data_IF_115359154479
#
_entry.id   IF_115359154479
#
_cell.length_a   1.000
_cell.length_b   1.000
_cell.length_c   1.000
_cell.angle_alpha   90.00
_cell.angle_beta   90.00
_cell.angle_gamma   90.00
#
_symmetry.space_group_name_H-M   'P 1'
#
loop_
_entity.id
_entity.type
_entity.pdbx_description
1 polymer ?
#
# COMPACT_ATOMS: atom_id res chain seq x y z
N UNK A 1 -10.73 -5.49 4.34
CA UNK A 1 -10.47 -5.31 3.43
C UNK A 1 -10.76 -3.85 3.28
N UNK A 2 -11.97 -3.60 2.43
CA UNK A 2 -12.75 -2.76 2.36
C UNK A 2 -12.35 -1.22 3.77
N UNK A 3 -12.25 -2.11 4.67
CA UNK A 3 -12.23 -0.87 6.14
C UNK A 3 -10.74 -0.29 6.05
N UNK A 4 -10.00 -1.32 5.36
CA UNK A 4 -8.13 -0.96 5.45
C UNK A 4 -8.19 0.53 4.47
N UNK A 5 -8.91 0.13 3.24
CA UNK A 5 -8.57 0.98 2.14
C UNK A 5 -9.25 2.56 2.26
N UNK A 6 -10.73 2.10 3.02
CA UNK A 6 -10.95 3.17 3.33
C UNK A 6 -10.23 4.19 4.32
N UNK A 7 -9.59 3.61 5.24
CA UNK A 7 -8.61 4.14 5.77
C UNK A 7 -7.48 4.88 5.04
N UNK A 8 -6.96 4.30 4.37
CA UNK A 8 -5.65 4.63 3.73
C UNK A 8 -5.76 5.63 2.45
N UNK A 9 -7.58 5.85 2.07
CA UNK A 9 -8.01 6.85 1.54
C UNK A 9 -8.11 7.80 2.34
N UNK A 10 -7.98 8.10 3.47
CA UNK A 10 -8.53 9.31 4.62
C UNK A 10 -7.30 9.62 4.39
N UNK A 11 -6.03 9.22 4.96
CA UNK A 11 -4.76 9.47 5.39
C UNK A 11 -4.37 10.15 3.74
N UNK A 12 -4.89 9.85 2.95
CA UNK A 12 -4.03 10.08 1.40
C UNK A 12 -4.79 11.37 1.39
N UNK A 13 -6.17 11.56 1.72
CA UNK A 13 -7.01 12.92 1.28
C UNK A 13 -7.11 13.95 2.61
N UNK A 14 -6.86 13.57 3.47
CA UNK A 14 -6.36 14.75 4.11
C UNK A 14 -5.05 15.03 4.07
N UNK A 15 -4.20 14.61 3.91
CA UNK A 15 -2.64 14.87 3.28
C UNK A 15 -2.70 16.26 2.19
N UNK A 16 -3.67 16.06 1.55
CA UNK A 16 -3.95 16.57 0.52
C UNK A 16 -4.87 17.95 0.24
N UNK A 17 -5.94 17.76 1.47
CA UNK A 17 -6.70 18.94 1.96
C UNK A 17 -5.93 19.69 2.50
N UNK A 18 -5.63 19.20 3.47
CA UNK A 18 -4.80 20.03 4.89
C UNK A 18 -3.08 20.48 4.13
N UNK A 19 -2.90 21.02 3.32
CA UNK A 19 -1.50 22.03 2.82
C UNK A 19 -0.47 22.61 4.35
N UNK A 20 0.05 21.91 4.54
CA UNK A 20 1.19 21.85 5.75
C UNK A 20 0.67 23.46 5.75
N UNK A 21 -0.32 23.92 6.95
CA UNK A 21 -0.01 25.32 7.83
C UNK A 21 0.97 24.64 9.28
N UNK A 22 2.11 25.06 9.13
CA UNK A 22 2.71 25.60 10.76
C UNK A 22 1.56 25.94 11.23
N UNK A 23 0.97 25.36 11.91
CA UNK A 23 -0.30 26.40 12.99
C UNK A 23 -1.03 25.65 13.72
N UNK A 24 -0.67 25.06 14.83
CA UNK A 24 -2.07 24.77 15.88
C UNK A 24 -3.31 23.83 14.89
N UNK A 25 -3.46 22.39 14.68
CA UNK A 25 -3.68 21.44 14.17
C UNK A 25 -4.37 20.70 15.30
N UNK A 26 -5.10 21.67 15.65
CA UNK A 26 -6.76 21.50 15.98
C UNK A 26 -7.82 21.91 14.61
N UNK A 27 -7.59 21.49 13.57
CA UNK A 27 -8.31 21.55 12.39
C UNK A 27 -9.68 20.49 12.85
N UNK A 28 -10.50 21.26 12.84
CA UNK A 28 -12.25 21.30 13.17
C UNK A 28 -12.21 19.94 11.76
N UNK A 29 -11.82 18.89 12.01
CA UNK A 29 -12.27 17.82 11.35
C UNK A 29 -13.94 17.44 11.28
N UNK A 30 -14.87 18.62 11.81
CA UNK A 30 -15.65 18.30 11.84
C UNK A 30 -16.54 18.20 10.07
N UNK A 31 -17.09 17.04 10.22
CA UNK A 31 -17.56 16.55 8.78
C UNK A 31 -17.16 16.91 7.75
N UNK A 32 -15.58 16.47 7.05
CA UNK A 32 -15.33 16.28 5.76
C UNK A 32 -16.34 15.83 4.93
N UNK A 33 -17.36 16.44 4.46
CA UNK A 33 -17.95 15.72 3.41
C UNK A 33 -17.21 15.23 1.98
N UNK A 34 -15.97 15.65 1.68
CA UNK A 34 -15.04 14.93 0.68
C UNK A 34 -14.47 13.56 0.71
N UNK A 35 -14.16 13.26 2.32
CA UNK A 35 -13.55 12.10 2.92
C UNK A 35 -14.54 11.40 2.74
N UNK A 36 -15.90 11.50 3.15
CA UNK A 36 -16.86 10.26 3.44
C UNK A 36 -17.62 9.81 1.66
N UNK A 37 -17.63 11.20 0.63
CA UNK A 37 -18.04 10.90 -0.17
C UNK A 37 -16.71 10.05 -1.35
N UNK A 38 -15.29 10.24 -1.20
CA UNK A 38 -14.48 9.71 -1.52
C UNK A 38 -14.34 8.10 -1.30
N UNK A 39 -14.51 8.22 0.26
CA UNK A 39 -14.49 6.52 0.70
C UNK A 39 -15.71 5.27 0.56
N UNK A 40 -17.44 5.89 -0.24
CA UNK A 40 -17.83 5.64 -0.66
C UNK A 40 -17.48 4.93 -2.27
N UNK A 41 -16.74 5.62 -3.13
CA UNK A 41 -16.27 4.91 -4.76
C UNK A 41 -15.63 4.13 -4.14
N UNK A 42 -14.83 3.52 -2.91
CA UNK A 42 -14.10 2.27 -3.01
C UNK A 42 -15.29 0.91 -3.47
N UNK A 43 -14.40 0.36 -4.24
CA UNK A 43 -15.11 -0.97 -4.83
C UNK A 43 -14.58 -1.94 -4.59
N UNK A 44 -14.59 -2.50 -3.38
CA UNK A 44 -14.79 -3.99 -3.36
C UNK A 44 -14.20 -5.41 -4.38
N UNK A 45 -14.71 -4.80 -5.02
CA UNK A 45 -15.17 -6.14 -6.27
C UNK A 45 -13.91 -5.60 -7.06
N UNK A 46 -13.32 -4.27 -7.28
CA UNK A 46 -12.18 -4.12 -7.98
C UNK A 46 -10.91 -4.53 -7.52
N UNK A 47 -10.69 -4.35 -6.08
CA UNK A 47 -9.79 -4.92 -5.82
C UNK A 47 -9.55 -6.59 -5.63
N UNK A 48 -10.95 -7.44 -4.86
CA UNK A 48 -10.79 -8.63 -4.77
C UNK A 48 -10.04 -9.10 -6.06
N UNK A 49 -10.55 -8.58 -7.61
CA UNK A 49 -10.43 -8.89 -8.39
C UNK A 49 -9.10 -9.04 -9.00
N UNK A 50 -8.27 -7.51 -9.06
CA UNK A 50 -6.94 -7.64 -9.21
C UNK A 50 -6.18 -8.58 -8.18
N UNK A 51 -6.38 -8.62 -7.09
CA UNK A 51 -5.75 -9.66 -6.19
C UNK A 51 -5.57 -11.31 -6.76
N UNK A 52 -7.22 -11.56 -7.16
CA UNK A 52 -7.21 -12.51 -7.77
C UNK A 52 -6.17 -12.99 -9.00
N UNK A 53 -6.45 -11.57 -9.86
CA UNK A 53 -5.55 -11.62 -11.50
C UNK A 53 -4.14 -11.82 -10.32
N UNK A 54 -3.98 -11.17 -9.49
CA UNK A 54 -2.43 -11.39 -9.53
C UNK A 54 -1.78 -12.44 -8.89
N UNK A 55 -2.72 -12.84 -7.87
CA UNK A 55 -2.74 -14.74 -6.99
C UNK A 55 -2.11 -15.69 -8.55
N UNK A 56 -3.43 -15.73 -9.52
CA UNK A 56 -3.32 -16.46 -10.71
C UNK A 56 -2.38 -16.57 -11.24
N UNK A 57 -1.09 -15.25 -11.41
CA UNK A 57 0.33 -15.60 -11.72
C UNK A 57 1.05 -16.84 -11.39
N UNK A 58 0.62 -17.51 -10.62
CA UNK A 58 1.32 -18.51 -9.57
C UNK A 58 2.33 -18.26 -8.59
N UNK A 59 2.91 -17.05 -9.40
CA UNK A 59 4.37 -16.56 -8.70
C UNK A 59 4.68 -15.29 -9.37
N UNK A 60 5.57 -14.33 -8.38
CA UNK A 60 5.88 -12.96 -8.93
C UNK A 60 7.05 -12.64 -8.52
N UNK A 61 7.90 -13.91 -8.32
CA UNK A 61 9.28 -14.03 -7.84
C UNK A 61 10.61 -13.51 -8.86
N UNK A 62 10.21 -14.42 -10.10
CA UNK A 62 11.25 -14.29 -10.91
C UNK A 62 11.19 -12.85 -11.98
N UNK A 63 12.49 -12.35 -12.69
CA UNK A 63 12.69 -11.47 -13.69
C UNK A 63 11.39 -11.39 -14.56
N UNK A 64 11.06 -12.83 -15.30
CA UNK A 64 10.56 -12.78 -16.22
C UNK A 64 8.41 -12.77 -15.72
N UNK A 65 8.29 -12.99 -14.56
CA UNK A 65 6.96 -12.72 -13.85
C UNK A 65 7.09 -11.66 -13.21
N UNK A 66 7.99 -11.14 -13.15
CA UNK A 66 7.54 -9.45 -12.56
C UNK A 66 8.07 -8.74 -13.45
N UNK A 67 8.29 -8.67 -15.16
CA UNK A 67 8.36 -7.97 -16.06
C UNK A 67 6.71 -8.39 -16.66
N UNK A 68 6.00 -9.56 -16.70
CA UNK A 68 4.87 -9.74 -17.01
C UNK A 68 3.63 -8.57 -16.08
N UNK A 69 4.24 -8.67 -15.01
CA UNK A 69 3.05 -7.90 -14.02
C UNK A 69 3.33 -6.33 -13.71
N UNK A 70 4.59 -6.08 -13.84
CA UNK A 70 5.14 -4.35 -14.11
C UNK A 70 4.17 -4.63 -15.42
N UNK A 71 4.46 -4.72 -16.47
CA UNK A 71 3.47 -4.43 -17.98
C UNK A 71 2.07 -4.15 -17.76
N UNK A 72 1.26 -5.36 -17.23
CA UNK A 72 -0.13 -5.60 -16.69
C UNK A 72 -0.13 -3.96 -15.91
N UNK A 73 -0.02 -3.95 -14.80
CA UNK A 73 -0.12 -2.98 -13.48
C UNK A 73 0.39 -1.43 -14.37
N UNK A 74 0.99 -1.20 -15.57
CA UNK A 74 1.47 0.14 -15.96
C UNK A 74 0.31 -0.14 -16.93
N UNK A 75 -0.59 -0.99 -17.63
CA UNK A 75 -1.83 -1.02 -18.67
C UNK A 75 -2.47 -0.29 -17.82
N UNK A 76 -3.11 -1.07 -16.38
CA UNK A 76 -4.16 -0.52 -15.52
C UNK A 76 -4.32 0.90 -15.30
N UNK A 77 -3.17 1.28 -15.14
CA UNK A 77 -2.75 3.01 -14.96
C UNK A 77 -3.46 3.99 -15.78
N UNK A 78 -3.02 3.22 -17.10
CA UNK A 78 -3.37 3.75 -18.29
C UNK A 78 -4.59 3.57 -18.89
N UNK A 79 -4.79 2.36 -18.40
CA UNK A 79 -6.23 2.37 -18.59
C UNK A 79 -7.79 3.24 -17.94
N UNK A 80 -6.80 3.71 -16.76
CA UNK A 80 -7.63 4.98 -16.17
C UNK A 80 -7.14 6.68 -16.32
N UNK A 81 -6.57 6.36 -17.95
CA UNK A 81 -6.07 7.41 -17.94
C UNK A 81 -4.87 8.42 -17.01
N UNK A 82 -4.56 7.75 -16.41
CA UNK A 82 -3.22 8.13 -14.98
C UNK A 82 -1.85 7.80 -15.95
N UNK A 83 -1.57 9.57 -15.95
CA UNK A 83 0.35 9.28 -16.49
C UNK A 83 1.22 8.31 -15.67
N UNK A 84 1.80 7.27 -16.24
CA UNK A 84 2.51 6.59 -15.47
C UNK A 84 3.45 6.14 -16.55
N UNK A 85 4.93 5.80 -15.84
CA UNK A 85 6.32 5.54 -16.44
C UNK A 85 6.85 4.32 -15.63
N UNK A 86 7.80 3.54 -16.27
CA UNK A 86 8.98 2.56 -15.63
C UNK A 86 9.68 3.21 -15.17
N UNK A 87 10.13 2.82 -13.94
CA UNK A 87 11.30 3.68 -12.98
C UNK A 87 12.49 2.33 -13.50
N UNK A 88 13.04 2.23 -14.38
CA UNK A 88 14.00 1.16 -14.33
C UNK A 88 15.20 1.38 -13.65
N UNK A 89 15.62 -0.41 -13.54
CA UNK A 89 16.86 -0.07 -12.77
C UNK A 89 17.98 -1.31 -13.10
N UNK A 90 19.17 -1.53 -12.45
CA UNK A 90 19.86 -3.00 -13.03
C UNK A 90 19.69 -3.62 -11.62
N UNK A 91 19.46 -4.64 -11.61
CA UNK A 91 19.55 -5.60 -10.57
C UNK A 91 20.01 -6.93 -10.76
N UNK A 92 21.31 -7.71 -10.33
CA UNK A 92 21.28 -8.75 -10.19
C UNK A 92 21.74 -9.01 -12.09
N UNK A 93 22.79 -7.83 -12.86
CA UNK A 93 22.68 -8.22 -14.16
C UNK A 93 21.39 -8.16 -14.95
N UNK A 94 20.01 -7.82 -14.47
CA UNK A 94 19.08 -7.89 -15.19
C UNK A 94 18.89 -6.80 -15.28
N UNK A 95 17.82 -6.33 -15.94
CA UNK A 95 17.31 -4.72 -16.26
C UNK A 95 15.45 -4.82 -15.26
N UNK A 96 15.48 -4.60 -14.52
CA UNK A 96 14.12 -4.39 -13.56
C UNK A 96 13.69 -3.01 -13.56
N UNK A 97 12.06 -2.87 -13.38
CA UNK A 97 11.39 -2.10 -13.62
C UNK A 97 10.57 -2.14 -12.69
N UNK A 98 10.45 -1.09 -11.56
CA UNK A 98 9.23 -0.31 -11.01
C UNK A 98 8.09 0.39 -11.83
N UNK A 99 6.53 0.43 -11.19
CA UNK A 99 5.89 1.45 -11.61
C UNK A 99 4.94 2.03 -10.85
N UNK A 100 5.34 3.95 -11.61
CA UNK A 100 5.34 4.58 -10.89
C UNK A 100 4.51 5.28 -11.70
N UNK A 101 2.97 5.52 -11.26
CA UNK A 101 2.06 6.41 -11.66
C UNK A 101 1.81 8.03 -11.32
N UNK A 102 1.13 8.81 -11.12
CA UNK A 102 1.44 10.40 -10.86
C UNK A 102 -0.20 10.74 -10.95
N UNK A 103 -0.48 11.56 -10.24
CA UNK A 103 -1.29 12.30 -9.90
C UNK A 103 -0.87 13.58 -9.66
N UNK A 104 -0.82 15.09 -10.38
CA UNK A 104 -0.39 15.83 -10.14
C UNK A 104 -1.23 17.14 -9.28
N UNK A 105 -0.74 17.62 -8.98
CA UNK A 105 -1.43 18.62 -7.32
C UNK A 105 -1.40 19.67 -8.41
N UNK A 106 -2.04 20.84 -7.83
CA UNK A 106 -2.62 21.97 -8.59
C UNK A 106 -2.03 23.46 -8.15
N UNK A 107 -2.22 23.01 -6.93
CA UNK A 107 -1.79 24.37 -5.98
C UNK A 107 -0.12 24.34 -5.89
N UNK A 108 0.52 22.78 -4.94
CA UNK A 108 1.94 22.68 -4.41
C UNK A 108 2.78 21.57 -5.26
N UNK A 109 2.58 21.59 -6.92
CA UNK A 109 2.82 20.46 -6.97
C UNK A 109 4.44 19.66 -7.05
N UNK A 110 5.27 20.49 -6.30
CA UNK A 110 6.54 20.23 -6.03
C UNK A 110 6.49 19.62 -4.65
N UNK A 111 5.14 20.02 -3.79
CA UNK A 111 5.27 18.43 -2.89
C UNK A 111 4.62 17.36 -3.19
N UNK A 112 5.32 16.57 -2.87
CA UNK A 112 5.21 14.91 -3.24
C UNK A 112 4.35 14.11 -1.98
N UNK A 113 3.07 13.38 -2.07
CA UNK A 113 3.00 12.20 -1.52
C UNK A 113 3.19 11.16 -2.41
N UNK A 114 3.65 9.47 -1.44
CA UNK A 114 3.39 8.43 -2.37
C UNK A 114 2.53 7.64 -1.78
N UNK A 115 2.04 6.96 -2.11
CA UNK A 115 1.69 5.75 -1.98
C UNK A 115 1.93 4.48 -2.53
N UNK A 116 2.68 3.40 -1.85
CA UNK A 116 3.35 2.13 -2.45
C UNK A 116 3.14 1.68 -1.93
N UNK A 117 3.46 0.00 -2.66
CA UNK A 117 3.45 -1.31 -2.50
C UNK A 117 4.89 -1.91 -3.39
N UNK A 118 4.81 -3.28 -2.68
CA UNK A 118 5.22 -4.11 -3.69
C UNK A 118 4.99 -4.69 -4.66
N UNK A 119 5.07 -5.53 -5.69
CA UNK A 119 4.81 -6.56 -6.96
C UNK A 119 4.98 -8.16 -6.50
N UNK A 120 6.44 -7.68 -6.16
CA UNK A 120 6.95 -9.46 -6.08
C UNK A 120 6.35 -10.10 -4.81
N UNK A 121 6.77 -11.25 -4.96
CA UNK A 121 6.13 -12.54 -3.72
C UNK A 121 7.47 -13.38 -3.35
N UNK A 122 7.17 -14.21 -2.17
CA UNK A 122 7.72 -15.30 -2.19
C UNK A 122 6.99 -16.43 -1.45
N UNK A 123 7.87 -17.47 -1.54
CA UNK A 123 7.33 -18.45 -0.65
C UNK A 123 8.90 -19.40 -0.10
N UNK A 124 8.42 -20.35 0.04
CA UNK A 124 9.86 -22.04 0.20
C UNK A 124 10.10 -22.04 -1.09
N UNK A 125 9.30 -21.98 -1.72
CA UNK A 125 9.74 -22.22 -3.16
C UNK A 125 9.72 -21.49 -4.47
N UNK A 126 9.79 -20.55 -4.60
CA UNK A 126 9.21 -18.94 -4.45
C UNK A 126 9.26 -19.14 -6.48
N UNK A 127 10.06 -20.05 -7.23
CA UNK A 127 10.23 -20.12 -8.78
C UNK A 127 8.79 -20.94 -9.13
N UNK A 128 8.55 -22.06 -8.34
CA UNK A 128 7.37 -22.39 -8.45
C UNK A 128 6.34 -22.29 -8.09
N UNK A 129 5.80 -21.77 -6.78
CA UNK A 129 4.97 -21.38 -6.67
C UNK A 129 5.03 -19.95 -5.29
N UNK A 130 4.41 -18.84 -5.78
CA UNK A 130 4.38 -17.84 -4.50
C UNK A 130 3.20 -16.78 -4.94
N UNK A 131 1.88 -17.71 -4.45
CA UNK A 131 0.81 -16.78 -5.04
C UNK A 131 0.95 -15.45 -4.21
N UNK A 132 0.94 -14.72 -3.24
CA UNK A 132 1.36 -13.77 -2.76
C UNK A 132 0.20 -12.95 -2.66
N UNK A 133 -1.46 -13.63 -2.38
CA UNK A 133 -2.72 -12.70 -2.35
C UNK A 133 -2.62 -11.99 -1.35
N UNK A 134 -2.05 -11.84 -0.34
CA UNK A 134 -1.85 -10.63 0.94
C UNK A 134 -0.46 -10.15 1.06
N UNK A 135 0.77 -10.53 0.79
CA UNK A 135 2.21 -10.12 0.86
C UNK A 135 2.25 -11.04 -0.61
N UNK A 136 2.14 -9.56 -1.54
CA UNK A 136 1.81 -8.05 -1.52
C UNK A 136 0.82 -7.65 -2.85
N UNK A 137 -0.18 -8.74 -3.11
CA UNK A 137 -1.28 -8.42 -4.00
C UNK A 137 -2.72 -7.27 -3.71
N UNK A 138 -2.41 -7.47 -2.05
CA UNK A 138 -3.34 -6.59 -1.55
C UNK A 138 -2.97 -4.98 -1.28
N UNK A 139 -1.64 -5.51 -1.24
CA UNK A 139 -1.15 -3.72 -1.29
C UNK A 139 -1.41 -3.16 -2.62
N UNK A 140 -1.03 -3.67 -3.35
CA UNK A 140 -0.75 -3.68 -4.98
C UNK A 140 -2.25 -3.52 -5.65
N UNK A 141 -3.38 -3.85 -5.22
CA UNK A 141 -4.45 -4.03 -5.39
C UNK A 141 -5.45 -2.64 -4.71
N UNK A 142 -4.53 -2.12 -3.76
CA UNK A 142 -4.85 -0.93 -2.69
C UNK A 142 -4.58 0.17 -3.74
N UNK A 143 -3.34 0.30 -3.97
CA UNK A 143 -2.54 1.13 -4.99
C UNK A 143 -3.27 1.51 -6.00
N UNK A 144 -3.54 0.03 -6.85
CA UNK A 144 -4.31 1.15 -8.01
C UNK A 144 -5.87 1.34 -7.68
N UNK A 145 -6.47 0.82 -6.99
CA UNK A 145 -8.10 1.72 -6.72
C UNK A 145 -8.19 3.00 -6.16
N UNK A 146 -6.42 3.35 -5.62
CA UNK A 146 -6.40 4.44 -4.93
C UNK A 146 -5.90 5.61 -5.92
N UNK A 147 -5.41 4.85 -7.10
CA UNK A 147 -4.87 5.89 -8.12
C UNK A 147 -6.39 6.23 -9.01
N UNK A 148 -7.59 4.81 -9.11
CA UNK A 148 -8.88 5.28 -9.99
C UNK A 148 -9.55 6.13 -9.19
N UNK A 149 -9.49 6.26 -8.27
CA UNK A 149 -10.44 7.00 -7.08
C UNK A 149 -9.68 8.66 -7.11
N UNK A 150 -8.57 8.96 -7.17
CA UNK A 150 -8.14 10.16 -6.97
C UNK A 150 -8.00 10.77 -8.21
N UNK A 151 -8.06 10.03 -9.44
CA UNK A 151 -7.54 10.52 -10.90
C UNK A 151 -8.56 11.51 -11.27
N UNK A 152 -9.74 11.70 -10.27
CA UNK A 152 -11.15 12.34 -11.15
C UNK A 152 -11.09 13.88 -9.84
N UNK A 153 -9.73 13.84 -8.64
CA UNK A 153 -9.83 14.43 -7.92
C UNK A 153 -9.10 15.56 -7.88
N UNK A 154 -9.70 17.04 -7.63
CA UNK A 154 -8.29 17.97 -7.59
C UNK A 154 -7.96 17.96 -6.47
N UNK A 155 -6.23 17.76 -6.91
CA UNK A 155 -5.10 17.38 -5.07
C UNK A 155 -5.03 19.07 -5.51
N UNK A 156 -4.55 19.46 -4.05
CA UNK A 156 -3.34 20.32 -4.02
C UNK A 156 -1.78 20.02 -4.07
N UNK A 157 -1.40 18.63 -3.78
CA UNK A 157 -0.07 18.64 -3.56
C UNK A 157 0.07 17.41 -4.72
N UNK A 158 0.99 16.81 -5.30
CA UNK A 158 0.93 15.68 -5.68
C UNK A 158 1.02 14.34 -5.72
N UNK A 159 0.48 13.46 -6.15
CA UNK A 159 0.80 11.96 -5.51
C UNK A 159 1.04 11.57 -6.31
N UNK A 160 1.99 10.33 -6.31
CA UNK A 160 2.81 9.29 -6.65
C UNK A 160 2.47 8.21 -5.94
N UNK A 161 1.95 7.01 -7.24
CA UNK A 161 1.53 5.51 -6.85
C UNK A 161 2.83 4.98 -7.79
N UNK A 162 3.45 4.48 -6.22
CA UNK A 162 4.64 3.44 -6.43
C UNK A 162 4.24 2.18 -6.37
N UNK A 163 4.90 0.97 -7.17
CA UNK A 163 4.42 -0.25 -6.82
C UNK A 163 6.07 -1.01 -7.41
N UNK A 164 6.45 -1.26 -6.85
CA UNK A 164 8.04 -1.62 -6.47
C UNK A 164 8.79 -3.27 -6.62
N UNK A 165 9.14 -3.34 -7.74
CA UNK A 165 9.63 -4.63 -7.91
C UNK A 165 11.08 -4.94 -6.95
N UNK A 166 11.14 -6.61 -6.44
CA UNK A 166 12.01 -7.04 -5.93
C UNK A 166 12.29 -6.58 -4.11
N UNK A 167 11.19 -6.28 -3.81
CA UNK A 167 10.72 -6.43 -2.04
C UNK A 167 11.43 -7.37 -1.22
N UNK A 168 11.03 -8.76 -1.44
CA UNK A 168 11.61 -9.51 -1.31
C UNK A 168 12.91 -10.27 -1.55
N UNK A 169 13.65 -9.84 -2.49
CA UNK A 169 15.07 -9.33 -2.96
C UNK A 169 15.78 -8.97 -2.26
N UNK A 170 15.58 -8.34 -1.09
CA UNK A 170 16.22 -6.83 -0.55
C UNK A 170 15.42 -5.58 -0.85
N UNK A 171 14.81 -5.33 -1.41
CA UNK A 171 14.36 -4.22 -1.13
C UNK A 171 14.98 -2.87 -2.88
N UNK A 172 15.71 -3.86 -3.53
CA UNK A 172 16.08 -3.47 -4.60
C UNK A 172 15.67 -2.49 -5.09
N UNK A 173 13.89 -2.53 -5.87
CA UNK A 173 13.16 -1.42 -6.33
C UNK A 173 12.90 0.02 -5.62
N UNK A 174 12.54 -0.25 -4.49
CA UNK A 174 12.38 0.70 -3.73
C UNK A 174 13.65 1.55 -3.23
N UNK A 175 14.92 1.30 -2.64
CA UNK A 175 16.19 1.37 -2.78
C UNK A 175 16.39 2.59 -4.12
N UNK A 176 16.41 1.91 -5.03
CA UNK A 176 16.62 2.73 -6.68
C UNK A 176 15.73 3.80 -6.65
N UNK A 177 14.81 3.46 -6.74
CA UNK A 177 13.81 4.67 -6.58
C UNK A 177 14.18 5.88 -5.42
N UNK A 178 14.74 5.41 -4.02
CA UNK A 178 14.78 6.34 -3.20
C UNK A 178 16.17 7.48 -3.81
N UNK A 179 17.11 6.55 -4.24
CA UNK A 179 18.24 7.51 -4.30
C UNK A 179 17.89 8.05 -5.86
N UNK A 180 17.60 7.97 -6.64
CA UNK A 180 17.08 8.80 -7.48
C UNK A 180 16.47 9.70 -7.25
N UNK A 181 15.31 9.65 -6.61
CA UNK A 181 14.45 11.04 -5.97
C UNK A 181 15.22 12.30 -5.36
N UNK A 182 16.10 11.48 -4.39
CA UNK A 182 16.98 12.38 -4.21
C UNK A 182 17.75 12.57 -4.96
N UNK A 183 18.48 12.07 -5.76
CA UNK A 183 19.39 13.05 -6.84
C UNK A 183 19.13 14.11 -7.63
N UNK A 184 17.57 14.16 -7.68
CA UNK A 184 16.68 14.53 -8.73
C UNK A 184 16.14 16.00 -7.83
N UNK A 185 16.35 15.50 -6.10
CA UNK A 185 15.78 16.68 -5.39
C UNK A 185 14.31 16.22 -5.32
N UNK A 186 13.39 15.63 -5.13
CA UNK A 186 12.01 15.06 -5.51
C UNK A 186 12.32 15.74 -3.67
N UNK A 187 10.78 16.97 -3.63
CA UNK A 187 10.24 16.93 -2.35
C UNK A 187 9.36 16.09 -1.65
N UNK A 188 9.88 14.83 -1.60
CA UNK A 188 8.82 13.92 -0.59
C UNK A 188 8.92 13.87 0.88
N UNK A 189 7.32 14.83 0.95
CA UNK A 189 6.24 14.92 2.02
C UNK A 189 6.24 14.01 2.94
N UNK A 190 5.33 12.78 2.63
CA UNK A 190 5.35 11.78 2.95
C UNK A 190 5.13 10.33 2.17
N UNK A 191 5.33 8.99 2.54
CA UNK A 191 5.29 7.76 2.17
C UNK A 191 4.24 7.13 2.72
N UNK A 192 3.44 6.52 2.11
CA UNK A 192 2.33 5.44 2.73
C UNK A 192 3.10 3.92 2.22
N UNK A 193 3.36 3.31 2.92
CA UNK A 193 3.61 1.91 2.20
C UNK A 193 2.47 1.18 2.95
N UNK A 194 2.05 0.19 1.88
CA UNK A 194 1.16 -0.79 2.38
C UNK A 194 1.49 -2.37 1.94
N UNK A 195 1.05 -3.04 2.84
CA UNK A 195 2.06 -4.08 3.36
C UNK A 195 1.45 -4.94 4.01
N UNK A 196 0.93 -6.50 3.52
CA UNK A 196 -0.12 -7.27 4.27
C UNK A 196 -1.43 -6.87 4.73
N UNK A 197 -1.80 -6.02 3.75
CA UNK A 197 -2.96 -5.21 4.34
C UNK A 197 -4.89 -6.21 4.05
N UNK A 198 -4.58 -7.09 3.66
CA UNK A 198 -5.97 -8.32 3.05
C UNK A 198 -6.49 -9.36 4.67
N UNK A 199 -5.16 -9.12 5.42
CA UNK A 199 -5.64 -10.07 6.57
C UNK A 199 -6.50 -9.57 7.27
N UNK A 200 -7.52 -10.23 7.86
CA UNK A 200 -8.60 -10.12 8.90
C UNK A 200 -8.71 -11.55 9.64
N UNK A 201 -8.51 -11.32 10.82
CA UNK A 201 -8.59 -12.26 12.12
C UNK A 201 -10.43 -12.92 12.20
N UNK A 202 -11.49 -12.63 11.54
CA UNK A 202 -12.47 -12.51 12.08
C UNK A 202 -12.70 -13.87 11.46
N UNK A 203 -11.96 -14.80 11.01
CA UNK A 203 -12.43 -15.81 11.19
C UNK A 203 -12.89 -16.88 12.35
N UNK A 204 -14.04 -16.96 12.44
CA UNK A 204 -14.61 -17.87 13.95
C UNK A 204 -13.96 -18.93 13.51
N UNK A 205 -13.13 -19.81 14.26
CA UNK A 205 -13.08 -21.34 14.66
C UNK A 205 -13.93 -22.60 13.82
N UNK A 206 -15.22 -21.92 13.74
CA UNK A 206 -15.97 -23.18 13.20
C UNK A 206 -15.83 -23.08 11.48
N UNK A 207 -14.85 -21.71 10.85
CA UNK A 207 -14.76 -22.34 9.46
C UNK A 207 -13.84 -23.12 9.57
N UNK A 208 -13.17 -23.22 10.03
CA UNK A 208 -11.82 -24.37 9.88
C UNK A 208 -12.30 -25.64 10.40
N UNK A 209 -12.77 -26.15 10.82
CA UNK A 209 -13.71 -27.61 10.76
C UNK A 209 -13.41 -28.27 9.66
N UNK A 210 -13.90 -27.99 8.39
CA UNK A 210 -14.10 -28.06 7.38
C UNK A 210 -12.86 -28.35 6.63
N UNK A 211 -11.87 -27.76 6.42
CA UNK A 211 -10.82 -27.92 5.96
C UNK A 211 -10.10 -29.28 6.27
N UNK A 212 -9.56 -29.80 4.75
CA UNK A 212 -9.06 -31.20 5.08
C UNK A 212 -7.40 -30.89 5.60
N UNK A 213 -6.98 -32.30 6.06
CA UNK A 213 -6.01 -32.27 7.13
C UNK A 213 -4.80 -31.71 6.77
N UNK A 214 -4.28 -31.34 5.33
CA UNK A 214 -2.74 -30.23 5.15
C UNK A 214 -2.69 -29.08 5.19
N UNK A 215 -4.85 -28.27 5.23
CA UNK A 215 -4.91 -26.97 5.50
C UNK A 215 -5.00 -26.75 6.86
N UNK A 216 -5.05 -28.03 7.57
CA UNK A 216 -5.12 -27.99 9.23
C UNK A 216 -3.33 -27.61 9.62
N UNK A 217 -2.61 -28.04 9.30
CA UNK A 217 -1.24 -28.18 10.06
C UNK A 217 -0.62 -26.80 9.16
N UNK A 218 -1.08 -26.10 7.73
CA UNK A 218 -0.66 -24.72 7.48
C UNK A 218 -1.45 -23.76 8.62
N UNK A 219 -2.44 -23.72 9.00
CA UNK A 219 -3.42 -22.92 9.76
C UNK A 219 -2.66 -22.98 10.69
N UNK A 220 -2.55 -24.01 11.66
CA UNK A 220 -1.62 -23.77 12.84
C UNK A 220 -0.50 -23.66 12.73
N UNK A 221 0.02 -23.60 11.86
CA UNK A 221 1.75 -22.89 11.53
C UNK A 221 1.51 -21.50 11.69
N UNK A 222 0.42 -21.00 10.42
CA UNK A 222 0.17 -19.27 10.81
C UNK A 222 -0.66 -19.03 12.01
N UNK A 223 -1.72 -19.72 12.50
CA UNK A 223 -1.97 -19.64 13.99
C UNK A 223 -0.62 -19.27 15.02
N UNK A 224 0.23 -20.01 14.80
CA UNK A 224 1.44 -20.21 15.98
C UNK A 224 2.76 -18.58 15.76
N UNK A 225 2.58 -18.74 13.82
CA UNK A 225 3.14 -17.08 13.69
C UNK A 225 2.50 -16.08 14.21
N UNK A 226 1.26 -15.86 14.26
CA UNK A 226 0.00 -14.95 14.70
C UNK A 226 0.08 -14.55 16.14
N UNK A 227 0.11 -16.01 16.63
CA UNK A 227 -0.08 -15.84 17.98
C UNK A 227 1.56 -15.04 18.63
N UNK A 228 2.52 -15.02 17.60
CA UNK A 228 4.18 -14.79 17.79
C UNK A 228 3.67 -13.19 17.52
N UNK A 229 2.74 -13.00 16.75
CA UNK A 229 2.82 -11.54 15.87
C UNK A 229 2.10 -10.49 17.30
N UNK A 230 2.94 -9.36 17.16
CA UNK A 230 2.81 -8.50 18.58
C UNK A 230 1.43 -7.53 18.24
N UNK A 231 0.41 -7.79 17.51
CA UNK A 231 -0.37 -7.32 17.36
C UNK A 231 -1.80 -7.89 16.95
N UNK A 232 -3.00 -7.84 17.88
CA UNK A 232 -3.78 -8.74 17.50
C UNK A 232 -4.75 -8.24 16.18
N UNK A 233 -5.48 -8.64 15.24
CA UNK A 233 -6.21 -8.53 15.01
C UNK A 233 -7.42 -7.27 14.93
N UNK A 234 -7.61 -6.30 14.01
CA UNK A 234 -8.21 -4.86 13.96
C UNK A 234 -7.35 -3.85 14.50
N UNK A 235 -5.61 -3.59 14.70
CA UNK A 235 -4.81 -3.00 14.74
C UNK A 235 -3.79 -2.54 13.67
N UNK A 236 -4.34 -1.46 13.08
CA UNK A 236 -2.88 -1.13 12.00
C UNK A 236 -1.80 -0.55 13.04
N UNK A 237 -0.92 -0.46 12.46
CA UNK A 237 0.60 -0.17 12.92
C UNK A 237 0.86 0.93 12.32
N UNK A 238 1.21 1.96 12.85
CA UNK A 238 1.36 3.03 12.30
C UNK A 238 3.18 4.18 12.72
N UNK A 239 4.23 4.05 11.86
CA UNK A 239 5.59 3.62 12.29
C UNK A 239 6.11 4.90 11.61
N UNK A 240 6.78 5.58 12.14
CA UNK A 240 7.58 7.00 11.66
C UNK A 240 8.72 7.18 12.31
N UNK A 241 9.65 8.21 11.62
CA UNK A 241 10.75 8.42 12.51
C UNK A 241 10.48 9.66 12.89
N UNK A 242 11.04 10.38 14.23
CA UNK A 242 10.79 11.25 14.72
C UNK A 242 10.70 12.53 14.06
N UNK A 243 11.06 12.79 12.69
CA UNK A 243 10.58 14.05 11.92
C UNK A 243 9.40 13.95 11.61
N UNK A 244 8.69 12.47 11.54
CA UNK A 244 6.88 12.36 10.72
C UNK A 244 6.25 12.10 12.27
N UNK A 245 6.38 12.63 13.16
CA UNK A 245 6.01 12.31 14.25
C UNK A 245 4.15 13.27 13.81
N UNK A 246 3.97 14.36 13.91
CA UNK A 246 2.88 14.64 13.69
C UNK A 246 1.92 13.74 12.23
N UNK A 247 2.88 13.33 10.82
CA UNK A 247 2.08 12.40 10.27
C UNK A 247 1.65 11.14 11.05
N UNK A 248 2.33 9.99 11.78
CA UNK A 248 1.53 9.69 12.49
C UNK A 248 0.89 9.72 12.74
N UNK A 249 0.82 10.77 14.10
CA UNK A 249 -0.03 11.10 14.67
C UNK A 249 -1.48 11.57 14.47
N UNK A 250 -1.31 12.19 13.29
CA UNK A 250 -2.81 12.09 11.84
C UNK A 250 -3.20 10.97 11.13
N UNK A 251 -2.67 10.27 11.08
CA UNK A 251 -2.62 8.74 10.57
C UNK A 251 -3.49 8.12 11.36
N UNK A 252 -2.51 7.83 12.80
CA UNK A 252 -3.78 7.28 13.91
C UNK A 252 -4.61 8.04 14.04
N UNK A 253 -4.93 9.16 14.46
CA UNK A 253 -6.80 10.08 14.50
C UNK A 253 -7.29 9.11 13.06
N UNK A 254 -7.21 9.73 12.20
CA UNK A 254 -8.18 9.44 11.19
C UNK A 254 -8.24 7.88 11.30
N UNK A 255 -7.61 6.78 11.45
CA UNK A 255 -7.69 5.78 11.47
C UNK A 255 -9.28 4.89 12.21
N UNK A 256 -8.96 5.55 13.71
CA UNK A 256 -9.92 5.62 14.80
C UNK A 256 -11.08 6.03 14.41
N UNK A 257 -11.53 7.78 13.39
CA UNK A 257 -12.13 8.36 13.17
C UNK A 257 -13.23 7.52 12.17
N UNK A 258 -12.34 7.11 11.03
CA UNK A 258 -13.25 6.78 9.83
C UNK A 258 -13.19 5.18 9.48
N UNK A 259 -12.87 4.09 11.18
CA UNK A 259 -12.69 3.27 10.64
C UNK A 259 -13.20 2.06 12.01
N UNK A 260 -13.31 1.51 11.85
CA UNK A 260 -13.97 0.03 13.47
C UNK A 260 -12.10 -0.56 13.78
N UNK A 261 -10.92 0.15 13.26
CA UNK A 261 -9.42 0.15 13.59
C UNK A 261 -9.21 0.84 14.25
N UNK A 262 -8.42 0.14 15.72
CA UNK A 262 -7.27 0.74 16.34
C UNK A 262 -6.00 0.92 15.95
N UNK A 263 -5.73 1.97 16.35
CA UNK A 263 -4.65 2.32 15.88
C UNK A 263 -3.28 2.36 16.58
N UNK A 264 -1.99 1.91 16.34
CA UNK A 264 -0.77 2.08 17.10
C UNK A 264 0.17 2.56 16.54
N UNK A 265 0.43 3.55 17.25
CA UNK A 265 1.67 4.63 16.98
C UNK A 265 3.49 3.72 17.42
N UNK A 266 4.16 4.17 16.54
CA UNK A 266 5.58 3.69 17.04
C UNK A 266 6.32 4.95 16.33
N UNK A 267 7.07 5.45 16.71
CA UNK A 267 7.34 6.83 16.69
C UNK A 267 9.27 6.36 16.84
N UNK A 268 10.10 6.19 16.34
CA UNK A 268 11.73 6.23 16.41
C UNK A 268 12.40 4.93 16.01
N UNK A 269 13.46 4.04 16.32
CA UNK A 269 14.34 3.19 16.33
C UNK A 269 13.18 1.63 15.62
N UNK A 270 12.42 1.83 16.24
CA UNK A 270 11.21 0.51 16.14
C UNK A 270 10.91 0.50 14.65
N UNK A 271 10.97 1.07 14.02
CA UNK A 271 10.63 1.49 12.49
C UNK A 271 11.88 1.41 11.60
N UNK A 272 11.59 -0.34 11.20
CA UNK A 272 12.67 -1.04 10.53
C UNK A 272 12.26 -0.99 8.79
#
# INVERSE_FOLDING_TARGET
MRQKIVFILSIVFLWLAVGCQSGNVEANYEKNDLILKVLAFVSEENIYKTVEELQNCETRYSWEKQDEVSNYLFKRFQAHNIPVEFDEYYFKAKKWKNVVATINGKKKPNDVYMVIAHLDSISKQPEVSAPGADDNASGTAAVLEIGRILKDITLDATVKLGIFSNEEQGRAGSKHFAKKAREKGLNIRGVINLDVIGFNNSYKGSEIKNMGGSIKLKLKTIKNRLQKSLYPAGIVVIGGRPPNKELVKTASTLTEKYSKLKAKELVGKECG
#
